data_IF_699300057498
#
_entry.id   IF_699300057498
#
_cell.length_a   1.000
_cell.length_b   1.000
_cell.length_c   1.000
_cell.angle_alpha   90.00
_cell.angle_beta   90.00
_cell.angle_gamma   90.00
#
_symmetry.space_group_name_H-M   'P 1'
#
loop_
_entity.id
_entity.type
_entity.pdbx_description
1 polymer ?
#
# COMPACT_ATOMS: atom_id res chain seq x y z
N UNK A 1 40.25 1.32 16.18
CA UNK A 1 39.39 2.78 17.26
C UNK A 1 38.44 3.59 16.64
N UNK A 2 37.34 3.12 16.68
CA UNK A 2 36.63 4.31 15.80
C UNK A 2 36.47 5.79 16.64
N UNK A 3 36.66 6.36 15.94
CA UNK A 3 36.61 7.69 16.23
C UNK A 3 34.95 8.74 16.81
N UNK A 4 35.44 9.42 17.89
CA UNK A 4 34.23 9.70 18.69
C UNK A 4 32.96 10.77 17.82
N UNK A 5 33.28 10.93 16.79
CA UNK A 5 32.50 11.19 15.79
C UNK A 5 31.69 10.26 15.39
N UNK A 6 31.86 9.31 14.96
CA UNK A 6 31.24 8.27 14.44
C UNK A 6 30.27 7.49 15.32
N UNK A 7 31.12 7.14 16.46
CA UNK A 7 30.17 6.79 17.52
C UNK A 7 28.82 7.76 18.36
N UNK A 8 29.07 9.07 17.89
CA UNK A 8 27.56 9.98 18.30
C UNK A 8 26.54 10.00 17.10
N UNK A 9 26.99 9.66 15.56
CA UNK A 9 26.31 9.62 14.68
C UNK A 9 25.74 8.33 14.99
N UNK A 10 26.41 7.10 15.30
CA UNK A 10 25.54 5.62 15.34
C UNK A 10 25.13 5.89 16.87
N UNK A 11 25.37 6.40 18.10
CA UNK A 11 24.31 7.32 18.80
C UNK A 11 23.00 7.74 18.38
N UNK A 12 23.09 8.56 17.69
CA UNK A 12 22.09 9.53 17.28
C UNK A 12 21.15 8.52 16.40
N UNK A 13 21.35 7.90 15.23
CA UNK A 13 20.53 7.17 14.79
C UNK A 13 20.01 5.74 15.20
N UNK A 14 20.53 5.54 16.59
CA UNK A 14 20.01 4.45 17.49
C UNK A 14 19.11 5.32 18.37
N UNK A 15 19.20 6.19 18.76
CA UNK A 15 17.99 7.21 19.94
C UNK A 15 17.15 7.48 18.71
N UNK A 16 16.95 7.52 17.29
CA UNK A 16 16.16 8.41 16.12
C UNK A 16 15.48 6.55 15.98
N UNK A 17 16.13 5.72 15.78
CA UNK A 17 15.28 4.26 15.92
C UNK A 17 14.50 3.70 16.78
N UNK A 18 14.58 4.74 18.03
CA UNK A 18 13.62 4.34 19.15
C UNK A 18 12.15 5.15 18.78
N UNK A 19 12.15 6.35 18.53
CA UNK A 19 11.24 7.09 18.65
C UNK A 19 10.86 6.77 17.38
N UNK A 20 9.48 6.37 17.09
CA UNK A 20 9.06 6.02 16.21
C UNK A 20 8.30 7.59 15.34
N UNK A 21 8.37 8.25 14.21
CA UNK A 21 7.44 9.37 14.05
C UNK A 21 6.61 9.22 13.67
N UNK A 22 5.60 7.83 13.65
CA UNK A 22 4.17 8.03 14.50
C UNK A 22 4.02 7.90 15.10
N UNK A 23 4.84 8.05 16.57
CA UNK A 23 4.45 8.64 17.83
C UNK A 23 4.17 9.61 18.45
N UNK A 24 5.00 11.04 17.26
CA UNK A 24 5.33 12.18 17.73
C UNK A 24 4.06 12.32 16.64
N UNK A 25 3.80 12.31 15.62
CA UNK A 25 2.27 12.64 14.42
C UNK A 25 1.18 12.36 15.60
N UNK A 26 0.99 10.82 15.88
CA UNK A 26 -0.29 10.86 16.80
C UNK A 26 -0.16 11.79 18.14
N UNK A 27 0.49 11.69 19.18
CA UNK A 27 0.59 12.74 20.35
C UNK A 27 -0.57 14.33 19.92
N UNK A 28 -0.23 14.69 18.97
CA UNK A 28 -0.91 16.21 18.14
C UNK A 28 -2.26 15.49 17.95
N UNK A 29 -2.66 14.36 17.44
CA UNK A 29 -4.29 14.15 17.05
C UNK A 29 -4.76 13.62 18.12
N UNK A 30 -4.76 12.92 19.36
CA UNK A 30 -5.50 12.74 20.28
C UNK A 30 -6.35 13.91 20.83
N UNK A 31 -6.49 14.68 20.59
CA UNK A 31 -6.90 16.22 21.84
C UNK A 31 -8.45 16.35 21.38
N UNK A 32 -9.00 15.74 20.46
CA UNK A 32 -10.76 15.54 20.36
C UNK A 32 -11.17 14.23 21.08
N UNK A 33 -12.26 14.31 22.02
CA UNK A 33 -13.16 13.64 22.76
C UNK A 33 -13.81 13.63 21.87
N UNK A 34 -14.81 12.11 21.63
CA UNK A 34 -15.59 11.32 20.97
C UNK A 34 -16.68 11.09 21.91
N UNK A 35 -18.00 11.70 22.53
CA UNK A 35 -18.95 11.51 23.40
C UNK A 35 -19.23 10.45 22.40
N UNK A 36 -19.13 8.85 23.09
CA UNK A 36 -19.89 7.97 22.71
C UNK A 36 -21.51 7.96 22.97
N UNK A 37 -22.54 7.96 22.11
CA UNK A 37 -24.20 8.12 21.74
C UNK A 37 -24.54 6.00 21.96
N UNK A 38 -24.86 5.98 23.07
CA UNK A 38 -25.41 4.48 22.83
C UNK A 38 -26.55 4.12 22.06
N UNK A 39 -26.21 3.26 21.56
CA UNK A 39 -27.71 2.75 20.91
C UNK A 39 -27.61 1.40 20.90
N UNK A 40 -28.51 0.76 21.61
CA UNK A 40 -28.80 -1.00 21.81
C UNK A 40 -28.83 -1.90 20.63
N UNK A 41 -28.58 -3.13 20.22
CA UNK A 41 -28.59 -3.61 19.04
C UNK A 41 -29.85 -4.64 19.22
N UNK A 42 -30.54 -4.58 18.05
CA UNK A 42 -31.37 -5.70 17.39
C UNK A 42 -30.86 -7.31 17.00
N UNK A 43 -31.04 -7.84 17.34
CA UNK A 43 -30.96 -9.78 17.31
C UNK A 43 -31.23 -9.60 15.97
N UNK A 44 -30.37 -9.89 14.83
CA UNK A 44 -30.48 -10.51 14.06
C UNK A 44 -29.82 -12.40 13.42
N UNK A 45 -30.13 -13.31 13.82
CA UNK A 45 -30.02 -14.23 13.75
C UNK A 45 -29.32 -15.00 12.04
N UNK A 46 -27.94 -14.72 12.35
CA UNK A 46 -27.06 -15.26 10.87
C UNK A 46 -26.72 -16.67 11.15
N UNK A 47 -26.91 -17.84 10.31
CA UNK A 47 -26.09 -18.95 10.08
C UNK A 47 -24.98 -18.95 10.42
N UNK A 48 -24.03 -19.30 10.88
CA UNK A 48 -22.69 -19.62 11.04
C UNK A 48 -21.73 -20.53 9.79
N UNK A 49 -21.26 -20.60 8.63
CA UNK A 49 -20.83 -21.51 8.34
C UNK A 49 -18.86 -21.68 8.50
N UNK A 50 -18.82 -23.10 9.08
CA UNK A 50 -17.75 -22.94 9.46
C UNK A 50 -16.25 -23.31 8.74
N UNK A 51 -15.50 -22.43 8.60
CA UNK A 51 -14.12 -22.35 8.03
C UNK A 51 -13.58 -23.87 8.90
N UNK A 52 -12.38 -24.76 7.79
CA UNK A 52 -12.29 -25.46 8.95
C UNK A 52 -10.85 -24.96 9.71
N UNK A 53 -10.23 -25.50 10.43
CA UNK A 53 -8.80 -25.30 11.48
C UNK A 53 -7.87 -25.83 10.63
N UNK A 54 -6.68 -25.32 10.16
CA UNK A 54 -5.56 -25.69 9.83
C UNK A 54 -4.84 -26.64 11.08
N UNK A 55 -4.09 -27.27 11.27
CA UNK A 55 -3.30 -27.86 12.45
C UNK A 55 -2.31 -27.31 12.26
N UNK A 56 -1.44 -26.64 14.05
CA UNK A 56 -0.22 -26.33 13.68
C UNK A 56 0.26 -27.10 14.26
N UNK A 57 1.67 -27.80 13.54
CA UNK A 57 2.29 -29.10 14.68
C UNK A 57 3.32 -28.18 15.17
N UNK A 58 3.23 -28.42 16.32
CA UNK A 58 4.45 -27.77 17.50
C UNK A 58 5.48 -28.76 17.45
N UNK A 59 6.65 -28.66 17.67
CA UNK A 59 7.17 -30.08 17.65
C UNK A 59 9.08 -29.53 18.20
N UNK A 60 9.03 -29.31 19.48
CA UNK A 60 9.83 -29.75 20.27
C UNK A 60 11.23 -29.20 19.73
N UNK A 61 11.68 -27.42 19.57
CA UNK A 61 12.94 -26.47 19.09
C UNK A 61 13.34 -25.68 19.65
N UNK A 62 12.34 -25.33 20.71
CA UNK A 62 12.15 -24.02 21.30
C UNK A 62 13.46 -23.41 22.07
N UNK A 63 14.24 -24.66 22.38
CA UNK A 63 15.32 -24.19 23.79
C UNK A 63 16.47 -23.56 22.80
N UNK A 64 17.11 -23.98 22.11
CA UNK A 64 18.56 -23.29 21.53
C UNK A 64 18.11 -21.99 20.40
N UNK A 65 16.97 -21.57 20.00
CA UNK A 65 16.97 -20.61 19.16
C UNK A 65 16.91 -18.96 19.60
N UNK A 66 16.41 -19.29 21.36
CA UNK A 66 15.76 -17.96 22.04
C UNK A 66 17.68 -17.33 22.42
N UNK A 67 18.56 -17.57 22.17
CA UNK A 67 19.38 -16.80 23.18
C UNK A 67 20.37 -16.30 22.05
N UNK A 68 20.34 -16.62 21.20
CA UNK A 68 21.42 -15.77 19.75
C UNK A 68 20.37 -14.76 19.00
N UNK A 69 19.52 -15.27 19.19
CA UNK A 69 18.29 -14.25 17.80
C UNK A 69 17.85 -12.99 18.54
N UNK A 70 17.67 -12.91 20.10
CA UNK A 70 16.85 -11.70 20.48
C UNK A 70 18.07 -10.16 20.57
N UNK A 71 19.67 -10.48 20.49
CA UNK A 71 20.31 -9.62 20.27
C UNK A 71 20.52 -8.99 18.47
N UNK A 72 20.27 -9.49 17.73
CA UNK A 72 20.24 -9.11 16.17
C UNK A 72 18.70 -8.88 15.31
N UNK A 73 17.97 -9.31 16.01
CA UNK A 73 16.28 -9.60 15.93
C UNK A 73 15.95 -7.36 15.41
N UNK A 74 16.39 -6.62 16.18
CA UNK A 74 16.15 -5.64 15.84
C UNK A 74 16.65 -4.82 14.50
N UNK A 75 18.04 -4.79 14.42
CA UNK A 75 18.62 -4.81 12.92
C UNK A 75 18.39 -5.53 12.06
N UNK A 76 18.05 -7.05 12.04
CA UNK A 76 17.07 -7.66 10.84
C UNK A 76 15.68 -6.92 10.64
N UNK A 77 15.36 -6.58 11.60
CA UNK A 77 13.55 -5.86 11.52
C UNK A 77 14.36 -4.76 10.50
N UNK A 78 15.10 -3.86 10.67
CA UNK A 78 14.90 -2.87 10.15
C UNK A 78 15.62 -2.82 8.31
N UNK A 79 16.40 -3.75 8.58
CA UNK A 79 17.51 -4.32 6.94
C UNK A 79 16.02 -4.77 6.35
N UNK A 80 15.46 -5.46 6.25
CA UNK A 80 14.16 -6.54 6.20
C UNK A 80 12.96 -5.55 5.55
N UNK A 81 12.92 -4.36 6.69
CA UNK A 81 11.68 -3.74 6.12
C UNK A 81 12.16 -2.77 5.40
N UNK A 82 13.54 -2.36 5.24
CA UNK A 82 14.04 -1.28 4.28
C UNK A 82 14.27 -2.36 2.86
N UNK A 83 14.08 -3.45 2.37
CA UNK A 83 14.04 -3.35 1.45
C UNK A 83 12.67 -4.14 0.82
N UNK A 84 11.48 -4.18 1.82
CA UNK A 84 10.57 -4.40 1.55
C UNK A 84 9.41 -3.06 1.02
N UNK A 85 10.31 -1.77 1.62
CA UNK A 85 10.05 -0.64 1.27
C UNK A 85 10.45 -0.06 -0.07
N UNK A 86 11.34 -0.11 -0.03
CA UNK A 86 12.35 -0.38 -1.32
C UNK A 86 11.63 -0.90 -2.54
N UNK A 87 11.26 -2.20 -2.54
CA UNK A 87 10.39 -2.86 -3.20
C UNK A 87 8.92 -1.83 -3.44
N UNK A 88 8.39 -1.61 -2.43
CA UNK A 88 7.26 -0.55 -2.69
C UNK A 88 7.25 0.80 -3.39
N UNK A 89 8.94 1.13 -2.81
CA UNK A 89 8.52 2.71 -3.37
C UNK A 89 9.05 2.51 -4.54
N UNK A 90 9.64 1.78 -5.29
CA UNK A 90 9.76 1.49 -6.69
C UNK A 90 9.26 1.22 -7.45
N UNK A 91 7.37 1.00 -7.43
CA UNK A 91 6.58 1.07 -7.70
C UNK A 91 6.29 2.38 -9.22
N UNK A 92 5.94 3.34 -8.80
CA UNK A 92 5.66 4.16 -9.31
C UNK A 92 6.78 5.58 -9.30
N UNK A 93 8.09 5.22 -10.13
CA UNK A 93 9.41 5.77 -9.65
C UNK A 93 9.08 7.49 -10.75
N UNK A 94 8.91 8.24 -10.39
CA UNK A 94 9.42 9.59 -10.72
C UNK A 94 10.42 10.37 -10.48
N UNK A 95 11.12 11.66 -11.22
CA UNK A 95 11.99 12.08 -11.26
C UNK A 95 11.89 13.62 -11.90
N UNK A 96 12.05 14.67 -10.95
CA UNK A 96 12.03 16.22 -11.44
C UNK A 96 13.28 16.63 -11.31
N UNK A 97 13.86 17.38 -12.93
CA UNK A 97 15.11 17.79 -13.00
C UNK A 97 15.56 18.81 -12.14
N UNK A 98 16.50 18.84 -11.19
CA UNK A 98 16.84 20.05 -10.25
C UNK A 98 17.18 21.59 -11.18
N UNK A 99 17.58 20.99 -12.62
CA UNK A 99 17.25 22.58 -13.22
C UNK A 99 15.95 23.43 -13.51
N UNK A 100 15.32 22.37 -13.76
CA UNK A 100 13.71 22.72 -13.80
C UNK A 100 12.72 23.36 -12.17
N UNK A 101 13.85 22.62 -11.54
CA UNK A 101 13.23 23.59 -9.98
C UNK A 101 13.69 24.75 -9.80
N UNK A 102 14.89 24.87 -9.87
CA UNK A 102 15.79 26.17 -9.92
C UNK A 102 15.02 27.15 -10.49
N UNK A 103 14.68 26.97 -11.54
CA UNK A 103 14.42 27.96 -13.11
C UNK A 103 12.76 28.16 -12.47
N UNK A 104 11.92 27.34 -11.71
CA UNK A 104 10.61 27.59 -11.61
C UNK A 104 9.68 26.93 -12.60
N UNK A 105 10.47 26.07 -13.74
CA UNK A 105 9.43 25.82 -15.06
C UNK A 105 9.20 24.37 -14.98
N UNK A 106 9.16 23.90 -14.05
CA UNK A 106 8.48 22.53 -13.87
C UNK A 106 6.93 22.73 -14.02
N UNK A 107 6.49 21.73 -15.33
CA UNK A 107 5.22 21.23 -15.96
C UNK A 107 4.17 21.40 -14.27
N UNK A 108 3.20 21.80 -14.54
CA UNK A 108 2.33 21.56 -13.66
C UNK A 108 1.25 21.11 -14.01
N UNK A 109 0.35 20.26 -13.42
CA UNK A 109 -0.93 19.49 -13.47
C UNK A 109 -2.08 20.62 -13.33
N UNK A 110 -3.55 20.97 -13.75
CA UNK A 110 -4.38 21.41 -12.98
C UNK A 110 -4.87 22.11 -11.81
N UNK A 111 -4.33 20.77 -10.67
CA UNK A 111 -4.39 20.89 -9.55
C UNK A 111 -3.39 21.33 -8.99
N UNK A 112 -1.72 21.86 -9.86
CA UNK A 112 -1.12 22.60 -9.20
C UNK A 112 0.20 21.55 -9.10
N UNK A 113 -0.03 19.96 -9.11
CA UNK A 113 0.92 19.64 -8.67
C UNK A 113 2.26 19.00 -9.61
N UNK A 114 3.65 19.09 -9.23
CA UNK A 114 4.56 19.05 -10.03
C UNK A 114 4.72 17.83 -10.94
N UNK A 115 4.78 17.78 -12.10
CA UNK A 115 4.87 16.78 -13.12
C UNK A 115 6.46 16.67 -13.42
N UNK A 116 6.67 15.45 -12.91
CA UNK A 116 8.13 14.82 -13.60
C UNK A 116 8.63 13.59 -14.40
N UNK A 117 9.49 13.09 -14.74
CA UNK A 117 9.40 12.26 -15.78
C UNK A 117 9.40 10.79 -14.80
N UNK A 118 8.85 9.93 -15.19
CA UNK A 118 8.23 8.51 -14.92
C UNK A 118 7.74 7.65 -16.24
N UNK A 119 8.49 5.99 -15.66
CA UNK A 119 8.45 5.11 -16.48
C UNK A 119 7.51 4.12 -15.62
N UNK A 120 7.07 2.71 -16.53
CA UNK A 120 6.64 1.70 -15.21
C UNK A 120 5.52 1.47 -15.53
N UNK A 121 4.55 0.63 -14.95
CA UNK A 121 3.02 0.21 -15.77
C UNK A 121 2.25 1.04 -15.07
N UNK A 122 2.61 1.64 -14.05
CA UNK A 122 1.38 2.40 -13.32
C UNK A 122 1.45 4.13 -14.33
N UNK A 123 2.59 4.13 -15.09
CA UNK A 123 2.58 5.76 -15.39
C UNK A 123 2.03 4.77 -17.55
N UNK A 124 2.90 4.13 -18.04
CA UNK A 124 2.92 4.06 -19.09
C UNK A 124 1.56 2.92 -19.30
N UNK A 125 0.69 1.93 -18.75
CA UNK A 125 0.11 1.26 -19.13
C UNK A 125 -1.54 2.18 -18.41
N UNK A 126 -1.51 2.66 -17.02
CA UNK A 126 -2.61 3.17 -16.18
C UNK A 126 -2.68 4.54 -16.44
N UNK A 127 -1.92 5.28 -17.35
CA UNK A 127 -1.91 6.64 -17.62
C UNK A 127 -2.07 7.57 -15.89
N UNK A 128 -1.71 7.58 -15.05
CA UNK A 128 -0.82 8.13 -13.84
C UNK A 128 0.24 8.64 -14.41
N UNK A 129 -0.28 10.51 -13.85
CA UNK A 129 0.98 11.22 -13.89
C UNK A 129 2.41 11.48 -13.06
N UNK A 130 3.31 11.27 -13.64
CA UNK A 130 4.85 11.01 -12.60
C UNK A 130 5.14 12.30 -11.49
N UNK A 131 4.13 12.24 -10.61
CA UNK A 131 4.07 13.09 -9.26
C UNK A 131 4.36 12.37 -8.09
N UNK A 132 4.14 13.53 -7.04
CA UNK A 132 4.98 12.99 -5.92
C UNK A 132 3.64 12.44 -5.53
N UNK A 133 2.17 12.66 -5.71
CA UNK A 133 0.89 12.08 -5.49
C UNK A 133 0.87 10.94 -5.82
N UNK A 134 1.15 10.79 -6.90
CA UNK A 134 0.96 9.28 -7.47
C UNK A 134 1.95 8.54 -7.13
N UNK A 135 3.45 9.16 -6.67
CA UNK A 135 4.23 7.94 -6.03
C UNK A 135 3.90 7.92 -4.30
N UNK A 136 3.22 8.63 -3.80
CA UNK A 136 2.96 8.18 -2.43
C UNK A 136 1.66 7.36 -2.73
N UNK A 137 0.62 7.70 -3.12
CA UNK A 137 -0.79 6.90 -3.07
C UNK A 137 0.19 5.44 -3.41
N UNK A 138 0.64 4.81 -4.68
CA UNK A 138 0.85 3.79 -4.94
C UNK A 138 1.78 3.45 -4.11
N UNK A 139 2.52 4.22 -3.48
CA UNK A 139 3.77 3.04 -2.49
C UNK A 139 2.75 2.51 -1.18
N UNK A 140 1.75 3.72 -0.86
CA UNK A 140 0.82 3.38 0.01
C UNK A 140 -0.02 2.22 -0.30
N UNK A 141 -0.47 1.74 -0.97
CA UNK A 141 -1.10 0.85 -1.63
C UNK A 141 -0.55 -0.30 -1.79
N UNK A 142 1.34 -0.43 -2.12
CA UNK A 142 1.90 -1.92 -1.88
C UNK A 142 1.95 -1.80 -0.25
N UNK A 143 2.53 -0.76 0.40
CA UNK A 143 2.56 -1.03 1.89
C UNK A 143 1.44 -1.63 2.48
N UNK A 144 0.54 -1.49 2.23
CA UNK A 144 -1.02 -2.03 2.47
C UNK A 144 -1.14 -3.20 2.96
N UNK A 145 -0.38 -4.34 1.23
CA UNK A 145 -0.55 -5.61 1.08
C UNK A 145 0.49 -5.63 2.14
N UNK A 146 1.76 -5.15 2.13
CA UNK A 146 2.50 -6.11 3.20
C UNK A 146 1.50 -5.49 4.76
N UNK A 147 1.47 -4.29 5.34
CA UNK A 147 0.58 -4.45 6.29
C UNK A 147 -0.52 -5.33 6.72
N UNK A 148 -1.25 -5.95 5.49
CA UNK A 148 -2.65 -7.14 5.91
C UNK A 148 -1.63 -8.04 6.37
N UNK A 149 -0.45 -8.65 5.36
CA UNK A 149 0.32 -9.77 5.89
C UNK A 149 0.85 -9.90 7.11
N UNK A 150 1.29 -8.62 7.38
CA UNK A 150 2.28 -8.15 9.19
C UNK A 150 0.93 -8.85 10.13
N UNK A 151 -0.31 -8.36 9.77
CA UNK A 151 -0.87 -8.37 11.16
C UNK A 151 -1.46 -9.88 11.44
N UNK A 152 -1.03 -10.96 10.58
CA UNK A 152 -0.66 -12.43 10.91
C UNK A 152 0.33 -12.89 11.60
N UNK A 153 0.64 -12.26 11.67
CA UNK A 153 2.89 -12.15 13.01
C UNK A 153 2.04 -12.15 14.34
N UNK A 154 2.81 -12.14 15.20
CA UNK A 154 2.51 -12.10 16.83
C UNK A 154 2.65 -10.54 17.15
N UNK A 155 1.72 -10.25 17.63
CA UNK A 155 0.89 -8.96 17.72
C UNK A 155 2.55 -7.60 18.01
N UNK A 156 3.69 -7.97 18.65
CA UNK A 156 4.82 -6.79 19.03
C UNK A 156 5.74 -6.91 17.54
N UNK A 157 5.90 -7.86 17.20
CA UNK A 157 6.50 -8.02 15.32
C UNK A 157 5.28 -7.17 14.50
N UNK A 158 4.34 -7.64 14.65
CA UNK A 158 3.36 -7.17 13.93
C UNK A 158 3.60 -5.49 13.79
N UNK A 159 3.30 -4.81 15.22
CA UNK A 159 4.00 -2.81 15.47
C UNK A 159 5.07 -2.44 14.95
N UNK A 160 6.27 -3.49 15.65
CA UNK A 160 7.58 -3.04 15.35
C UNK A 160 7.64 -2.84 14.03
N UNK A 161 7.41 -4.16 12.72
CA UNK A 161 7.48 -4.14 11.55
C UNK A 161 6.80 -2.99 10.99
N UNK A 162 5.36 -2.86 11.10
CA UNK A 162 4.68 -1.74 10.48
C UNK A 162 5.28 0.00 10.86
N UNK A 163 5.22 0.10 11.87
CA UNK A 163 6.12 1.21 12.76
C UNK A 163 7.56 1.14 11.43
N UNK A 164 8.04 0.64 11.37
CA UNK A 164 9.32 0.74 10.56
C UNK A 164 8.79 1.14 9.41
N UNK A 165 8.12 -0.29 8.80
CA UNK A 165 7.96 0.30 7.35
C UNK A 165 7.20 1.86 6.82
N UNK A 166 6.34 2.39 8.15
CA UNK A 166 6.08 3.95 8.05
C UNK A 166 7.22 4.55 8.11
N UNK A 167 8.04 4.32 8.96
CA UNK A 167 9.08 5.42 8.95
C UNK A 167 10.26 5.31 8.30
N UNK A 168 10.50 4.63 7.26
CA UNK A 168 11.12 4.59 6.35
C UNK A 168 10.28 5.57 5.09
N UNK A 169 8.67 5.04 5.01
CA UNK A 169 7.99 6.14 3.69
C UNK A 169 8.47 7.41 4.37
N UNK A 170 8.04 7.76 5.60
CA UNK A 170 7.99 9.46 5.84
C UNK A 170 9.14 9.69 5.60
N UNK A 171 10.55 9.27 6.10
CA UNK A 171 11.94 9.75 5.54
C UNK A 171 12.36 9.67 4.14
N UNK A 172 11.77 8.94 2.93
CA UNK A 172 11.97 9.12 1.45
C UNK A 172 10.66 10.20 1.33
N UNK A 173 9.56 10.48 1.86
CA UNK A 173 8.40 11.34 1.72
C UNK A 173 9.51 12.53 2.19
N UNK A 174 10.28 13.15 2.98
CA UNK A 174 10.45 14.58 3.14
C UNK A 174 11.89 14.46 2.81
N UNK A 175 12.45 13.30 2.35
CA UNK A 175 13.68 14.07 1.37
C UNK A 175 13.45 14.20 -0.22
N UNK A 176 11.71 13.75 -0.47
CA UNK A 176 11.45 14.19 -1.89
C UNK A 176 11.04 15.72 -1.81
N UNK A 177 10.17 15.61 -0.45
CA UNK A 177 10.18 17.09 -0.68
C UNK A 177 10.92 18.54 -0.66
N UNK A 178 11.76 17.75 0.07
CA UNK A 178 13.19 19.21 0.25
C UNK A 178 14.17 18.87 -0.82
N UNK A 179 14.51 17.90 -1.57
CA UNK A 179 15.35 17.56 -3.06
C UNK A 179 14.48 17.45 -4.48
N UNK A 180 13.52 16.94 -3.97
CA UNK A 180 12.61 16.35 -5.45
C UNK A 180 11.72 17.85 -5.89
N UNK A 181 11.06 18.91 -4.61
CA UNK A 181 10.24 19.84 -4.33
C UNK A 181 10.98 21.10 -3.96
N UNK A 182 11.80 21.24 -3.76
CA UNK A 182 12.44 22.32 -3.55
C UNK A 182 11.91 23.04 -2.51
N UNK A 183 11.33 22.28 -1.28
CA UNK A 183 10.31 22.86 -0.25
C UNK A 183 11.37 23.08 0.79
N UNK A 184 12.00 24.18 1.15
CA UNK A 184 13.47 24.17 2.07
C UNK A 184 12.67 24.51 3.71
N UNK A 185 11.72 25.16 3.55
CA UNK A 185 10.83 24.89 4.55
C UNK A 185 10.28 23.53 5.64
N UNK A 186 10.63 24.01 6.66
CA UNK A 186 10.84 22.70 7.43
C UNK A 186 9.22 22.37 8.56
N UNK A 187 8.97 23.60 8.38
CA UNK A 187 7.47 24.32 9.14
C UNK A 187 6.55 23.38 8.09
N UNK A 188 6.76 23.90 6.69
CA UNK A 188 5.80 23.83 5.63
C UNK A 188 6.00 22.23 5.14
N UNK A 189 7.18 21.36 4.98
CA UNK A 189 7.45 20.03 5.26
C UNK A 189 6.31 19.06 6.51
N UNK A 190 6.85 19.74 7.97
CA UNK A 190 5.91 18.77 8.27
C UNK A 190 4.51 19.05 8.60
N UNK A 191 3.92 20.22 8.11
CA UNK A 191 2.27 20.10 7.46
C UNK A 191 2.05 18.89 6.64
N UNK A 192 2.71 18.87 5.24
CA UNK A 192 2.40 18.12 4.86
C UNK A 192 2.57 16.81 4.93
N UNK A 193 3.53 16.36 5.94
CA UNK A 193 3.57 14.90 6.47
C UNK A 193 2.28 14.40 7.41
N UNK A 194 1.56 15.81 8.18
CA UNK A 194 0.98 15.27 9.36
C UNK A 194 -0.15 14.91 8.30
N UNK A 195 -0.41 15.89 6.83
CA UNK A 195 -1.67 15.44 5.97
C UNK A 195 -1.46 14.40 5.50
N UNK A 196 -0.28 13.79 5.27
CA UNK A 196 0.14 12.81 4.63
C UNK A 196 -0.21 11.15 5.64
N UNK A 197 -0.05 11.41 6.49
CA UNK A 197 0.05 10.52 7.82
C UNK A 197 -1.81 10.28 7.70
N UNK A 198 -2.26 11.28 7.96
CA UNK A 198 -3.89 10.98 7.54
C UNK A 198 -4.42 10.37 6.79
N UNK A 199 -3.96 10.79 5.53
CA UNK A 199 -3.84 10.20 4.47
C UNK A 199 -3.88 8.54 3.75
N UNK A 200 -2.34 8.24 5.03
CA UNK A 200 -2.33 6.78 5.21
C UNK A 200 -3.05 6.03 5.77
N UNK A 201 -3.64 6.65 7.20
CA UNK A 201 -4.64 5.92 7.89
C UNK A 201 -5.82 5.59 7.40
N UNK A 202 -6.47 6.78 6.59
CA UNK A 202 -7.82 6.57 5.26
C UNK A 202 -7.31 5.36 4.78
N UNK A 203 -6.33 5.40 4.01
CA UNK A 203 -6.33 4.15 3.04
C UNK A 203 -6.29 3.09 3.63
N UNK A 204 -5.74 2.60 5.06
CA UNK A 204 -5.63 1.59 5.72
C UNK A 204 -6.98 1.14 5.75
N UNK A 205 -7.71 2.04 6.41
CA UNK A 205 -9.09 1.66 6.65
C UNK A 205 -10.40 1.23 5.57
N UNK A 206 -9.61 1.89 4.18
CA UNK A 206 -10.68 2.09 2.70
C UNK A 206 -10.08 0.28 2.59
N UNK A 207 -9.30 0.47 2.58
CA UNK A 207 -8.93 -1.06 1.79
C UNK A 207 -9.09 -2.11 2.83
N UNK A 208 -9.44 -1.62 4.35
CA UNK A 208 -9.53 -2.84 4.79
C UNK A 208 -11.34 -3.38 4.26
N UNK A 209 -11.90 -2.38 4.47
CA UNK A 209 -12.89 -1.87 4.12
C UNK A 209 -13.87 -3.13 2.84
N UNK A 210 -12.74 -2.45 1.78
CA UNK A 210 -12.92 -2.98 0.32
C UNK A 210 -12.71 -4.38 0.54
N UNK A 211 -11.41 -5.03 0.88
CA UNK A 211 -10.73 -6.52 1.00
C UNK A 211 -12.22 -6.98 1.79
N UNK A 212 -12.77 -6.66 2.90
CA UNK A 212 -13.60 -7.43 4.30
C UNK A 212 -15.08 -7.82 3.08
N UNK A 213 -15.51 -6.50 2.50
CA UNK A 213 -16.83 -6.38 1.96
C UNK A 213 -16.83 -6.91 0.49
N UNK A 214 -16.58 -6.38 -0.51
CA UNK A 214 -16.61 -6.97 -1.91
C UNK A 214 -15.63 -5.72 -2.80
N UNK A 215 -15.83 -6.44 -4.15
CA UNK A 215 -14.76 -6.29 -4.91
C UNK A 215 -15.11 -4.34 -5.46
N UNK A 216 -16.72 -4.23 -5.33
CA UNK A 216 -17.03 -2.32 -5.92
C UNK A 216 -16.30 -1.69 -4.81
N UNK A 217 -16.54 -2.25 -3.52
CA UNK A 217 -16.04 -1.16 -2.43
C UNK A 217 -14.56 -1.24 -2.26
N UNK A 218 -14.32 -2.05 -2.59
CA UNK A 218 -12.59 -2.31 -3.20
C UNK A 218 -11.88 -1.34 -4.27
N UNK A 219 -12.87 -1.66 -5.53
CA UNK A 219 -12.60 -0.48 -6.71
C UNK A 219 -12.92 1.15 -6.46
N UNK A 220 -13.97 0.94 -5.47
CA UNK A 220 -14.33 2.38 -4.96
C UNK A 220 -12.52 3.43 -4.23
N UNK A 221 -12.34 2.49 -3.14
CA UNK A 221 -11.24 3.00 -2.46
C UNK A 221 -9.90 3.02 -3.24
N UNK A 222 -9.80 2.43 -4.28
CA UNK A 222 -8.58 2.30 -5.15
C UNK A 222 -8.82 4.22 -6.24
N UNK A 223 -9.52 4.12 -6.44
CA UNK A 223 -10.29 4.68 -7.77
C UNK A 223 -10.21 6.05 -6.91
N UNK A 224 -10.47 6.64 -5.28
CA UNK A 224 -10.40 7.19 -4.97
C UNK A 224 -8.77 7.85 -4.18
N UNK A 225 -8.47 7.14 -4.58
CA UNK A 225 -6.63 7.15 -3.66
C UNK A 225 -5.69 6.72 -4.76
N UNK A 226 -6.01 5.82 -5.70
CA UNK A 226 -4.91 6.28 -6.97
C UNK A 226 -5.57 7.26 -8.25
N UNK A 227 -6.83 6.94 -8.32
CA UNK A 227 -7.11 7.62 -9.30
C UNK A 227 -7.41 9.30 -9.07
N UNK A 228 -7.51 9.74 -7.96
CA UNK A 228 -7.81 10.90 -7.36
C UNK A 228 -9.36 11.26 -7.50
N UNK A 229 -10.54 10.05 -7.44
CA UNK A 229 -11.45 10.43 -7.61
C UNK A 229 -11.78 10.61 -9.41
N UNK A 230 -11.49 10.74 -9.92
CA UNK A 230 -11.00 11.71 -11.71
C UNK A 230 -12.31 10.43 -12.79
N UNK A 231 -13.10 11.17 -13.17
CA UNK A 231 -14.37 10.67 -14.00
C UNK A 231 -13.78 10.01 -15.12
N UNK A 232 -12.69 10.72 -15.73
CA UNK A 232 -12.36 9.95 -16.82
C UNK A 232 -11.29 9.20 -16.83
N UNK A 233 -11.33 7.84 -16.30
CA UNK A 233 -10.70 6.69 -15.69
C UNK A 233 -11.71 5.36 -16.84
N UNK A 234 -10.15 4.51 -17.25
CA UNK A 234 -10.49 3.28 -17.96
C UNK A 234 -11.15 2.15 -16.65
N UNK A 235 -12.51 2.20 -16.56
CA UNK A 235 -12.30 0.60 -15.78
C UNK A 235 -12.08 -0.38 -15.74
N UNK A 236 -11.42 -0.82 -17.29
CA UNK A 236 -10.74 -1.82 -16.76
C UNK A 236 -8.96 -1.84 -16.40
N UNK A 237 -8.44 -0.84 -16.03
CA UNK A 237 -7.18 -0.34 -15.53
C UNK A 237 -7.82 -0.37 -13.64
N UNK A 238 -8.91 0.01 -13.66
CA UNK A 238 -9.60 -0.07 -11.94
C UNK A 238 -9.13 -1.62 -11.90
N UNK A 239 -10.03 -2.43 -12.53
CA UNK A 239 -10.97 -3.23 -12.39
C UNK A 239 -9.24 -4.56 -12.23
N UNK A 240 -8.42 -3.56 -13.02
CA UNK A 240 -7.20 -5.06 -13.01
C UNK A 240 -6.20 -5.03 -11.58
N UNK A 241 -6.26 -3.49 -11.02
CA UNK A 241 -5.94 -3.38 -9.68
C UNK A 241 -6.35 -3.88 -8.79
N UNK A 242 -7.45 -3.75 -8.64
CA UNK A 242 -8.50 -5.09 -8.19
C UNK A 242 -7.86 -6.08 -8.16
N UNK A 243 -8.09 -6.51 -9.33
CA UNK A 243 -7.59 -8.23 -9.45
C UNK A 243 -6.16 -8.31 -8.74
N UNK A 244 -5.71 -7.77 -9.25
CA UNK A 244 -3.87 -7.33 -8.63
C UNK A 244 -3.97 -7.42 -7.41
N UNK A 245 -4.63 -6.78 -6.34
CA UNK A 245 -4.23 -6.37 -5.08
C UNK A 245 -5.34 -8.03 -4.40
N UNK A 246 -6.15 -8.24 -4.67
CA UNK A 246 -6.75 -9.77 -4.37
C UNK A 246 -5.74 -10.80 -4.60
N UNK A 247 -5.51 -10.81 -5.78
CA UNK A 247 -3.85 -11.98 -6.13
C UNK A 247 -2.75 -11.78 -5.16
N UNK A 248 -2.62 -10.40 -5.04
CA UNK A 248 -1.09 -9.96 -4.15
C UNK A 248 -1.43 -10.48 -2.80
N UNK A 249 -2.61 -9.96 -2.11
CA UNK A 249 -3.01 -10.70 -0.69
C UNK A 249 -2.97 -12.01 -0.37
N UNK A 250 -3.58 -12.61 -1.76
CA UNK A 250 -3.04 -14.29 -1.56
C UNK A 250 -2.30 -14.74 -1.78
N UNK A 251 -1.22 -14.39 -2.21
CA UNK A 251 0.06 -14.58 -2.55
C UNK A 251 1.19 -14.44 -1.16
N UNK A 252 1.00 -13.47 -0.83
CA UNK A 252 1.26 -12.88 0.51
C UNK A 252 0.72 -13.73 1.97
N UNK A 253 -0.54 -14.10 1.81
CA UNK A 253 -1.04 -14.80 2.90
C UNK A 253 -0.27 -16.90 2.80
N UNK A 254 -0.47 -16.92 1.58
CA UNK A 254 0.59 -18.23 1.57
C UNK A 254 1.81 -18.29 1.64
N UNK A 255 2.71 -17.26 1.86
CA UNK A 255 3.81 -16.91 2.36
C UNK A 255 4.08 -17.37 3.89
N UNK A 256 5.27 -18.28 4.05
CA UNK A 256 5.53 -19.00 5.20
C UNK A 256 6.24 -17.32 5.89
N UNK A 257 6.23 -17.57 7.49
CA UNK A 257 6.52 -16.44 8.05
C UNK A 257 7.97 -15.76 7.64
N UNK A 258 8.76 -16.85 8.09
CA UNK A 258 10.28 -17.05 7.61
C UNK A 258 10.58 -16.37 6.42
N UNK A 259 9.78 -16.56 5.40
CA UNK A 259 9.83 -16.12 4.06
C UNK A 259 9.15 -14.85 3.72
N UNK A 260 8.71 -14.22 4.96
CA UNK A 260 8.14 -12.45 4.66
C UNK A 260 9.87 -11.77 5.12
N UNK A 261 10.57 -12.21 5.82
CA UNK A 261 11.95 -11.29 5.86
C UNK A 261 12.87 -11.41 4.93
N UNK A 262 12.79 -12.39 3.76
CA UNK A 262 13.48 -12.45 2.66
C UNK A 262 13.24 -12.47 1.37
N UNK A 263 11.84 -12.30 1.85
CA UNK A 263 10.65 -12.65 0.10
C UNK A 263 9.50 -11.46 0.04
N UNK A 264 9.80 -11.00 0.85
CA UNK A 264 7.66 -10.45 0.37
C UNK A 264 8.03 -9.34 -0.65
N UNK A 265 9.36 -8.36 -0.85
CA UNK A 265 9.45 -7.95 -2.09
C UNK A 265 9.09 -8.41 -3.57
N UNK A 266 9.14 -9.54 -3.36
CA UNK A 266 9.24 -10.66 -4.42
C UNK A 266 7.03 -10.99 -5.40
N UNK A 267 6.33 -10.80 -3.80
CA UNK A 267 5.42 -10.77 -3.85
C UNK A 267 4.57 -9.64 -5.00
N UNK A 268 5.27 -8.33 -4.40
CA UNK A 268 5.12 -7.07 -5.24
C UNK A 268 5.27 -6.76 -6.45
N UNK A 269 6.43 -7.71 -6.80
CA UNK A 269 7.33 -7.18 -8.19
C UNK A 269 6.30 -8.37 -9.27
N UNK A 270 4.94 -8.80 -9.35
CA UNK A 270 3.70 -9.08 -9.92
C UNK A 270 3.40 -8.22 -11.03
N UNK A 271 3.44 -7.76 -12.07
CA UNK A 271 2.96 -6.46 -12.62
C UNK A 271 0.94 -6.79 -12.88
N UNK A 272 0.44 -5.57 -12.29
CA UNK A 272 -0.94 -5.42 -12.05
C UNK A 272 -1.35 -5.38 -13.29
N UNK A 273 -0.60 -4.97 -14.73
CA UNK A 273 -1.28 -5.26 -16.26
C UNK A 273 -1.49 -6.50 -16.30
N UNK A 274 -1.09 -7.71 -15.87
CA UNK A 274 -1.16 -8.83 -16.26
C UNK A 274 -2.28 -9.38 -15.89
N UNK A 275 -2.96 -8.38 -14.94
CA UNK A 275 -4.78 -8.96 -14.30
C UNK A 275 -5.33 -8.75 -15.02
N UNK A 276 -5.36 -8.15 -16.70
CA UNK A 276 -5.94 -8.10 -17.73
C UNK A 276 -6.75 -8.91 -18.58
N UNK A 277 -6.01 -9.94 -18.59
CA UNK A 277 -5.60 -10.98 -19.33
C UNK A 277 -7.40 -11.77 -18.21
N UNK A 278 -7.37 -11.50 -16.85
CA UNK A 278 -8.72 -11.66 -15.84
C UNK A 278 -9.79 -11.04 -16.13
N UNK A 279 -9.92 -9.68 -15.91
CA UNK A 279 -10.59 -8.88 -15.81
C UNK A 279 -11.43 -9.14 -17.64
N UNK A 280 -10.80 -9.49 -18.35
CA UNK A 280 -11.27 -9.26 -19.81
C UNK A 280 -12.16 -10.12 -20.29
N UNK A 281 -11.84 -11.61 -19.35
CA UNK A 281 -12.50 -12.71 -19.48
C UNK A 281 -14.13 -12.43 -18.75
N UNK A 282 -15.34 -13.20 -19.72
CA UNK A 282 -16.49 -12.90 -19.08
C UNK A 282 -16.63 -13.77 -17.90
N UNK A 283 -17.13 -13.30 -17.07
CA UNK A 283 -17.82 -14.38 -15.50
C UNK A 283 -18.52 -15.11 -16.17
N UNK A 284 -18.53 -16.72 -15.89
CA UNK A 284 -19.38 -17.57 -16.07
C UNK A 284 -21.33 -16.90 -15.84
N UNK A 285 -21.23 -15.85 -14.72
CA UNK A 285 -22.83 -15.92 -14.82
C UNK A 285 -22.96 -14.48 -16.30
N UNK A 286 -22.19 -14.14 -16.46
CA UNK A 286 -22.15 -12.99 -17.60
C UNK A 286 -22.11 -13.29 -18.81
N UNK A 287 -21.36 -14.92 -18.79
CA UNK A 287 -20.93 -15.63 -20.04
C UNK A 287 -22.21 -15.73 -21.04
N UNK A 288 -23.66 -16.09 -20.43
CA UNK A 288 -24.90 -16.73 -20.65
C UNK A 288 -25.40 -15.58 -21.20
N UNK A 289 -24.86 -14.36 -20.81
CA UNK A 289 -25.76 -13.02 -21.12
C UNK A 289 -24.87 -12.44 -21.97
N UNK A 290 -23.78 -12.55 -22.50
CA UNK A 290 -22.98 -11.85 -23.55
C UNK A 290 -22.78 -13.04 -24.90
N UNK A 291 -23.62 -14.24 -24.96
CA UNK A 291 -23.89 -14.80 -26.44
C UNK A 291 -24.92 -14.30 -27.00
N UNK A 292 -24.65 -13.81 -27.95
CA UNK A 292 -25.72 -13.19 -28.64
C UNK A 292 -26.75 -14.44 -29.04
N UNK A 293 -27.78 -13.64 -28.96
CA UNK A 293 -29.36 -14.31 -29.28
C UNK A 293 -29.21 -14.40 -30.90
N UNK A 294 -28.33 -15.64 -31.52
CA UNK A 294 -28.66 -15.77 -32.79
C UNK A 294 -30.20 -16.66 -33.27
N UNK A 295 -31.04 -15.93 -32.32
CA UNK A 295 -32.90 -16.19 -32.67
C UNK A 295 -33.60 -15.13 -33.64
N UNK A 296 -32.71 -13.44 -33.45
CA UNK A 296 -33.27 -12.87 -34.23
C UNK A 296 -32.80 -12.18 -35.54
N UNK A 297 -31.98 -13.00 -36.44
CA UNK A 297 -31.64 -13.13 -37.89
C UNK A 297 -32.29 -14.42 -38.48
N UNK A 298 -32.95 -14.95 -37.68
CA UNK A 298 -33.40 -16.57 -38.40
C UNK A 298 -35.05 -16.39 -39.02
N UNK A 299 -35.85 -15.29 -38.19
CA UNK A 299 -37.06 -14.64 -38.83
C UNK A 299 -37.38 -13.83 -39.95
N UNK A 300 -36.47 -13.21 -40.80
CA UNK A 300 -36.82 -12.37 -41.64
C UNK A 300 -36.57 -12.78 -42.83
N UNK A 301 -36.16 -14.69 -43.28
CA UNK A 301 -35.83 -15.01 -44.22
C UNK A 301 -36.74 -15.81 -45.24
N UNK A 302 -38.12 -16.01 -44.42
CA UNK A 302 -39.37 -16.25 -44.63
C UNK A 302 -41.07 -16.08 -44.79
N UNK A 303 -40.30 -15.03 -45.66
CA UNK A 303 -41.78 -14.03 -46.34
C UNK A 303 -41.45 -13.43 -47.58
N UNK A 304 -40.99 -14.50 -48.43
CA UNK A 304 -41.01 -14.12 -50.49
C UNK A 304 -41.76 -15.31 -51.12
#
# INVERSE_FOLDING_TARGET
>A
MACRSCKRQLLTLARQANTPVAAELSGALLGQQFHRVATKPIAHQQQRRGFRSTPTRSGIMGSIRNTIQKSSEPYRVVAATKEIYDACSKAAPYKIDPIAIKAGTIPKTPEGEDIGEGKGMWHDDFKLPPTFSTWSQVTMLHMYLVFARLRNLDRDAARSWQAQLVDHFFFDAEERMDLGHGISSRGLRNKYLKDLFVQWRGIVAAYDEGVAKNDAVLASAIWRNVFKAREDINIRDLAAIVSWMRLSLKMLDQMPDEALFTRAGTALRWPAKNEFAVVDKPTRVLADQLTPNNSSLAGAASSG
#
